data_IF_460764158347
#
_entry.id   IF_460764158347
#
_cell.length_a   1.000
_cell.length_b   1.000
_cell.length_c   1.000
_cell.angle_alpha   90.00
_cell.angle_beta   90.00
_cell.angle_gamma   90.00
#
_symmetry.space_group_name_H-M   'P 1'
#
loop_
_entity.id
_entity.type
_entity.pdbx_description
1 polymer ?
#
# COMPACT_ATOMS: atom_id res chain seq x y z
N UNK A 1 -7.58 30.35 18.87
CA UNK A 1 -8.57 29.36 19.02
C UNK A 1 -8.21 28.53 17.68
N UNK A 2 -7.29 27.62 18.12
CA UNK A 2 -6.87 26.41 17.29
C UNK A 2 -8.11 25.64 17.18
N UNK A 3 -8.45 25.49 15.79
CA UNK A 3 -8.76 24.42 15.54
C UNK A 3 -8.59 22.77 15.22
N UNK A 4 -8.46 22.11 16.38
CA UNK A 4 -8.16 20.90 15.74
C UNK A 4 -8.99 20.29 15.71
N UNK A 5 -9.18 20.40 13.86
CA UNK A 5 -10.03 19.34 12.93
C UNK A 5 -8.97 18.28 13.00
N UNK A 6 -9.20 18.02 14.24
CA UNK A 6 -8.96 15.71 13.71
C UNK A 6 -9.67 15.83 12.58
N UNK A 7 -9.48 16.22 11.04
CA UNK A 7 -10.11 15.55 10.06
C UNK A 7 -9.59 13.97 9.93
N UNK A 8 -10.60 12.72 10.75
CA UNK A 8 -9.61 11.53 10.57
C UNK A 8 -9.51 11.33 9.00
N UNK A 9 -8.43 10.59 8.79
CA UNK A 9 -8.34 10.21 7.13
C UNK A 9 -9.42 10.09 6.29
N UNK A 10 -9.57 9.26 7.17
CA UNK A 10 -11.30 9.01 6.10
C UNK A 10 -12.21 9.54 5.56
N UNK A 11 -12.23 10.84 6.43
CA UNK A 11 -13.22 12.00 6.20
C UNK A 11 -12.63 12.55 4.91
N UNK A 12 -11.11 12.88 4.83
CA UNK A 12 -10.39 13.50 4.03
C UNK A 12 -10.72 12.65 2.39
N UNK A 13 -10.26 11.34 2.57
CA UNK A 13 -10.64 10.37 1.25
C UNK A 13 -12.33 10.57 0.75
N UNK A 14 -13.20 10.42 1.73
CA UNK A 14 -14.88 10.52 1.27
C UNK A 14 -14.93 12.06 0.96
N UNK A 15 -14.26 13.30 1.14
CA UNK A 15 -14.31 14.54 0.39
C UNK A 15 -14.19 14.44 -0.79
N UNK A 16 -13.00 13.77 -1.12
CA UNK A 16 -12.15 13.80 -2.57
C UNK A 16 -12.81 12.43 -3.99
N UNK A 17 -13.43 11.74 -3.00
CA UNK A 17 -14.91 10.55 -3.68
C UNK A 17 -16.04 11.27 -3.98
N UNK A 18 -16.03 12.26 -3.06
CA UNK A 18 -18.04 12.84 -3.53
C UNK A 18 -17.63 14.01 -4.55
N UNK A 19 -16.42 14.58 -4.16
CA UNK A 19 -16.16 16.09 -5.40
C UNK A 19 -16.06 14.85 -6.98
N UNK A 20 -14.89 14.28 -6.78
CA UNK A 20 -14.98 13.19 -8.20
C UNK A 20 -16.30 12.99 -8.42
N UNK A 21 -17.14 12.00 -7.82
CA UNK A 21 -18.94 11.79 -8.03
C UNK A 21 -19.57 12.67 -8.60
N UNK A 22 -19.23 14.03 -8.23
CA UNK A 22 -19.89 15.30 -8.04
C UNK A 22 -19.42 16.05 -9.76
N UNK A 23 -18.11 15.82 -9.92
CA UNK A 23 -17.91 16.65 -11.13
C UNK A 23 -17.88 15.77 -12.33
N UNK A 24 -18.08 14.31 -11.97
CA UNK A 24 -18.56 13.33 -13.31
C UNK A 24 -19.61 13.26 -13.52
N UNK A 25 -20.70 13.91 -12.52
CA UNK A 25 -22.14 13.78 -12.47
C UNK A 25 -22.60 15.28 -13.30
N UNK A 26 -21.58 16.48 -13.03
CA UNK A 26 -21.86 17.73 -13.84
C UNK A 26 -21.34 17.47 -15.24
N UNK A 27 -19.91 16.66 -15.65
CA UNK A 27 -19.61 16.96 -17.09
C UNK A 27 -20.81 16.00 -17.91
N UNK A 28 -20.98 14.52 -17.61
CA UNK A 28 -22.07 13.88 -17.95
C UNK A 28 -23.39 14.98 -18.29
N UNK A 29 -23.81 15.82 -17.37
CA UNK A 29 -25.17 16.27 -17.99
C UNK A 29 -24.56 17.89 -18.62
N UNK A 30 -23.21 18.10 -18.69
CA UNK A 30 -23.41 19.14 -19.84
C UNK A 30 -23.20 18.83 -21.23
N UNK A 31 -22.57 17.51 -21.43
CA UNK A 31 -22.46 16.76 -22.57
C UNK A 31 -23.57 16.32 -23.05
N UNK A 32 -24.96 15.90 -21.95
CA UNK A 32 -25.84 15.64 -22.71
C UNK A 32 -26.86 16.98 -22.56
N UNK A 33 -26.35 17.83 -22.51
CA UNK A 33 -26.95 19.44 -22.83
C UNK A 33 -25.96 19.88 -24.62
N UNK A 34 -24.74 19.43 -24.82
CA UNK A 34 -24.53 19.76 -25.51
C UNK A 34 -23.35 20.65 -25.45
N UNK A 35 -23.11 21.24 -24.01
CA UNK A 35 -22.58 22.48 -23.81
C UNK A 35 -20.86 21.54 -23.40
N UNK A 36 -20.45 21.29 -24.39
CA UNK A 36 -18.64 20.64 -24.55
C UNK A 36 -17.72 21.74 -23.99
N UNK A 37 -17.72 23.07 -24.31
CA UNK A 37 -16.80 23.73 -23.33
C UNK A 37 -17.27 24.02 -21.63
N UNK A 38 -18.17 23.32 -21.33
CA UNK A 38 -18.44 23.46 -19.73
C UNK A 38 -17.77 22.11 -19.22
N UNK A 39 -18.17 20.71 -20.38
CA UNK A 39 -17.57 19.54 -20.26
C UNK A 39 -15.97 19.59 -20.33
N UNK A 40 -15.45 20.19 -20.86
CA UNK A 40 -14.41 20.51 -21.11
C UNK A 40 -13.45 20.66 -19.79
N UNK A 41 -13.48 22.05 -19.36
CA UNK A 41 -13.63 22.52 -17.65
C UNK A 41 -13.59 21.59 -17.24
N UNK A 42 -14.86 20.69 -16.86
CA UNK A 42 -15.28 19.50 -15.49
C UNK A 42 -14.33 18.68 -16.14
N UNK A 43 -13.86 18.35 -16.72
CA UNK A 43 -13.02 16.97 -16.96
C UNK A 43 -11.38 17.43 -16.55
N UNK A 44 -11.27 18.74 -17.17
CA UNK A 44 -9.80 19.43 -16.31
C UNK A 44 -9.54 19.68 -14.78
N UNK A 45 -10.79 19.77 -14.31
CA UNK A 45 -10.79 19.95 -13.02
C UNK A 45 -10.73 18.41 -12.39
N UNK A 46 -11.39 17.50 -12.90
CA UNK A 46 -11.24 16.52 -12.67
C UNK A 46 -9.88 15.65 -12.89
N UNK A 47 -9.20 15.79 -14.28
CA UNK A 47 -7.69 15.87 -14.01
C UNK A 47 -7.18 16.01 -12.51
N UNK A 48 -6.71 17.55 -11.70
CA UNK A 48 -6.72 18.12 -11.26
C UNK A 48 -6.80 17.20 -9.58
N UNK A 49 -8.16 16.84 -9.95
CA UNK A 49 -8.49 16.28 -8.26
C UNK A 49 -7.49 14.72 -8.41
N UNK A 50 -7.59 13.93 -9.37
CA UNK A 50 -6.68 12.89 -9.52
C UNK A 50 -5.69 13.19 -9.28
N UNK A 51 -4.84 13.94 -9.68
CA UNK A 51 -3.32 14.24 -9.13
C UNK A 51 -3.04 14.22 -7.92
N UNK A 52 -4.14 15.04 -7.02
CA UNK A 52 -4.34 15.29 -5.98
C UNK A 52 -4.57 14.02 -5.10
N UNK A 53 -5.50 13.11 -5.66
CA UNK A 53 -5.42 11.50 -5.44
C UNK A 53 -4.45 11.02 -5.50
N UNK A 54 -3.42 10.76 -6.36
CA UNK A 54 -2.21 10.36 -6.86
C UNK A 54 -1.39 10.76 -5.71
N UNK A 55 -1.07 11.93 -5.60
CA UNK A 55 0.15 12.26 -4.54
C UNK A 55 -0.30 12.00 -3.15
N UNK A 56 -1.97 11.57 -2.79
CA UNK A 56 -1.99 11.27 -1.90
C UNK A 56 -2.01 9.64 -0.99
N UNK A 57 -1.82 8.61 -2.61
CA UNK A 57 -1.61 7.70 -2.35
C UNK A 57 -0.12 7.21 -2.18
N UNK A 58 0.59 8.64 -2.81
CA UNK A 58 1.99 7.90 -3.27
C UNK A 58 2.85 8.01 -1.54
N UNK A 59 2.05 9.54 -0.92
CA UNK A 59 2.33 9.68 0.40
C UNK A 59 2.01 8.62 1.59
N UNK A 60 1.22 7.59 0.89
CA UNK A 60 0.43 6.82 2.19
C UNK A 60 1.48 5.57 1.67
N UNK A 61 1.63 5.22 0.53
CA UNK A 61 2.76 4.14 0.28
C UNK A 61 4.17 4.59 0.70
N UNK A 62 4.29 5.59 0.63
CA UNK A 62 5.71 5.83 0.96
C UNK A 62 6.19 5.48 2.23
N UNK A 63 5.02 5.91 3.89
CA UNK A 63 4.81 5.76 4.93
C UNK A 63 4.61 4.65 5.43
N UNK A 64 4.03 3.53 5.00
CA UNK A 64 3.72 2.41 5.05
C UNK A 64 5.40 1.62 4.79
N UNK A 65 5.84 2.02 3.67
CA UNK A 65 6.80 1.37 3.52
C UNK A 65 8.04 1.74 4.56
N UNK A 66 8.26 2.72 4.80
CA UNK A 66 9.25 3.47 5.41
C UNK A 66 8.64 2.41 7.16
N UNK A 67 7.92 2.55 7.34
CA UNK A 67 7.23 1.85 8.35
C UNK A 67 7.62 0.22 8.55
N UNK A 68 7.29 -0.39 7.38
CA UNK A 68 7.71 -1.92 7.12
C UNK A 68 9.32 -2.25 7.41
N UNK A 69 9.93 -1.09 6.91
CA UNK A 69 11.84 -1.07 6.80
C UNK A 69 11.72 -0.77 8.34
N UNK A 70 11.67 -0.13 9.29
CA UNK A 70 11.66 0.50 10.59
C UNK A 70 11.28 -1.63 11.23
N UNK A 71 9.82 -1.65 10.84
CA UNK A 71 10.13 -3.09 11.75
C UNK A 71 10.89 -4.27 11.42
N UNK A 72 11.22 -3.82 9.81
CA UNK A 72 12.55 -5.21 9.56
C UNK A 72 13.87 -4.53 10.73
N UNK A 73 14.06 -3.73 10.56
CA UNK A 73 15.36 -3.14 10.90
C UNK A 73 15.20 -3.62 12.24
N UNK A 74 14.22 -3.39 13.06
CA UNK A 74 13.83 -3.78 14.50
C UNK A 74 14.24 -5.37 14.78
N UNK A 75 13.67 -6.04 13.77
CA UNK A 75 13.64 -7.59 13.99
C UNK A 75 15.07 -8.25 13.52
N UNK A 76 15.87 -7.18 13.12
CA UNK A 76 17.41 -7.63 13.16
C UNK A 76 18.14 -7.19 14.28
N UNK A 77 17.58 -6.27 14.69
CA UNK A 77 18.60 -5.89 16.27
C UNK A 77 18.21 -7.09 17.23
N UNK A 78 17.00 -7.71 17.16
CA UNK A 78 16.96 -8.29 18.14
C UNK A 78 17.38 -10.00 18.34
N UNK A 79 18.54 -9.44 18.90
CA UNK A 79 19.27 -10.98 18.25
C UNK A 79 18.48 -12.06 19.50
N UNK A 80 18.56 -13.23 18.93
CA UNK A 80 17.64 -14.02 19.89
C UNK A 80 18.48 -14.44 21.14
N UNK A 81 17.93 -14.73 21.92
CA UNK A 81 19.15 -14.75 23.46
C UNK A 81 19.77 -16.26 23.05
N UNK A 82 20.91 -16.12 22.89
CA UNK A 82 22.01 -16.39 22.76
C UNK A 82 22.44 -17.76 24.18
N UNK A 83 21.16 -18.69 24.49
CA UNK A 83 20.39 -19.60 25.60
C UNK A 83 21.61 -20.70 25.39
N UNK A 84 22.77 -20.23 25.64
CA UNK A 84 23.83 -20.57 25.38
C UNK A 84 24.09 -21.66 27.05
N UNK A 85 22.44 -22.82 26.78
CA UNK A 85 22.30 -23.56 28.01
C UNK A 85 22.02 -25.27 27.65
N UNK A 86 22.55 -25.65 26.23
CA UNK A 86 21.97 -27.01 26.38
C UNK A 86 23.10 -27.18 25.07
N UNK A 87 24.39 -27.30 25.42
CA UNK A 87 25.02 -28.11 24.50
C UNK A 87 25.38 -29.25 24.88
N UNK A 88 24.72 -30.07 24.40
CA UNK A 88 24.81 -31.66 24.32
C UNK A 88 26.54 -31.81 23.84
N UNK A 89 26.96 -33.22 24.45
CA UNK A 89 28.10 -33.29 24.40
C UNK A 89 28.45 -33.63 23.08
N UNK A 90 29.51 -33.29 22.34
CA UNK A 90 29.90 -33.74 20.77
C UNK A 90 30.01 -35.20 20.77
N UNK A 91 29.25 -36.14 20.60
CA UNK A 91 28.71 -37.91 20.59
C UNK A 91 28.79 -36.87 18.76
N UNK A 92 30.14 -37.68 17.84
CA UNK A 92 29.98 -37.45 16.36
C UNK A 92 28.79 -38.45 15.69
N UNK A 93 28.02 -37.82 15.36
CA UNK A 93 26.85 -38.76 14.76
C UNK A 93 26.80 -38.38 12.87
N UNK A 94 27.77 -38.92 12.67
CA UNK A 94 27.38 -38.40 10.51
C UNK A 94 25.98 -38.90 10.26
N UNK A 95 25.31 -37.98 9.93
CA UNK A 95 23.85 -38.33 9.69
C UNK A 95 24.22 -37.65 8.10
N UNK A 96 24.29 -38.92 7.53
CA UNK A 96 24.34 -39.01 5.78
C UNK A 96 22.72 -37.99 5.37
N UNK A 97 22.80 -36.59 4.80
CA UNK A 97 22.10 -35.83 4.19
C UNK A 97 21.75 -36.27 3.05
N UNK A 98 20.92 -37.08 2.93
CA UNK A 98 19.99 -37.64 1.95
C UNK A 98 19.15 -37.03 1.02
N UNK A 99 19.41 -36.78 -0.35
CA UNK A 99 18.16 -35.59 -0.52
C UNK A 99 17.00 -35.90 -0.82
N UNK A 100 16.01 -35.09 -0.45
CA UNK A 100 14.76 -34.92 -0.56
C UNK A 100 14.01 -33.29 -0.52
N UNK A 101 14.78 -32.77 -1.84
CA UNK A 101 13.37 -31.69 -2.06
C UNK A 101 13.58 -31.80 -3.94
N UNK A 102 12.86 -32.31 -3.94
CA UNK A 102 12.52 -32.39 -5.46
C UNK A 102 10.94 -32.76 -5.66
N UNK A 103 10.20 -32.02 -5.39
CA UNK A 103 8.63 -32.12 -6.21
C UNK A 103 7.68 -31.52 -5.60
N UNK A 104 7.67 -30.11 -5.92
CA UNK A 104 6.69 -29.51 -6.39
C UNK A 104 6.83 -28.19 -6.92
N UNK A 105 7.15 -28.01 -8.31
CA UNK A 105 7.16 -26.87 -9.32
C UNK A 105 6.80 -27.74 -10.82
N UNK A 106 5.52 -28.04 -10.55
CA UNK A 106 4.85 -28.17 -12.00
C UNK A 106 2.92 -28.07 -11.70
N UNK A 107 2.79 -26.80 -11.72
CA UNK A 107 1.47 -26.57 -12.39
C UNK A 107 1.73 -24.79 -13.02
N UNK A 108 2.38 -24.11 -13.93
CA UNK A 108 2.17 -23.28 -14.35
C UNK A 108 2.52 -23.86 -16.24
N UNK A 109 1.40 -24.24 -16.90
CA UNK A 109 0.99 -23.68 -17.91
C UNK A 109 1.94 -24.12 -19.35
N UNK A 110 1.42 -24.80 -19.96
CA UNK A 110 1.48 -25.27 -21.40
C UNK A 110 0.38 -26.78 -21.66
#
# INVERSE_FOLDING_TARGET
MGSNASDEPGAFVGRLADQARRLQREARNAIAQGDYSRASALIDDAELLADDVHGLVDDIEHRETDRLMELAAAATTTEPPADDRLRPPRRRLRVAIGASLAMSLALTEC
#
